data_IF_866738534360
#
_entry.id   IF_866738534360
#
_cell.length_a   1.000
_cell.length_b   1.000
_cell.length_c   1.000
_cell.angle_alpha   90.00
_cell.angle_beta   90.00
_cell.angle_gamma   90.00
#
_symmetry.space_group_name_H-M   'P 1'
#
loop_
_entity.id
_entity.type
_entity.pdbx_description
1 polymer ?
#
# COMPACT_ATOMS: atom_id res chain seq x y z
N UNK A 1 6.65 40.18 23.86
CA UNK A 1 7.06 39.57 22.56
C UNK A 1 7.66 38.85 22.71
N UNK A 2 6.77 37.59 22.99
CA UNK A 2 8.14 35.53 22.90
C UNK A 2 8.28 35.48 21.42
N UNK A 3 9.49 35.70 20.66
CA UNK A 3 10.44 35.52 19.77
C UNK A 3 10.47 33.87 19.73
N UNK A 4 9.25 32.72 19.34
CA UNK A 4 9.76 31.63 19.37
C UNK A 4 10.84 31.84 18.05
N UNK A 5 12.13 31.55 18.19
CA UNK A 5 13.12 31.17 17.43
C UNK A 5 12.73 29.76 16.98
N UNK A 6 12.11 29.73 15.73
CA UNK A 6 12.00 28.72 15.11
C UNK A 6 13.28 27.67 14.93
N UNK A 7 13.86 26.76 15.48
CA UNK A 7 14.83 25.79 15.66
C UNK A 7 14.65 24.97 14.41
N UNK A 8 15.13 25.73 13.48
CA UNK A 8 15.01 24.73 11.74
C UNK A 8 16.01 23.77 12.12
N UNK A 9 15.63 22.66 12.78
CA UNK A 9 16.42 21.19 12.82
C UNK A 9 16.48 21.26 11.06
N UNK A 10 17.79 21.02 11.11
CA UNK A 10 17.67 20.70 9.63
C UNK A 10 17.36 19.16 9.70
N UNK A 11 16.41 19.00 8.45
CA UNK A 11 15.55 17.26 8.43
C UNK A 11 16.69 16.68 7.85
N UNK A 12 17.34 15.63 8.78
CA UNK A 12 18.37 14.79 8.68
C UNK A 12 17.46 14.16 7.37
N UNK A 13 18.54 13.20 6.50
CA UNK A 13 18.09 12.72 5.34
C UNK A 13 17.40 11.81 5.72
N UNK A 14 17.52 11.00 6.92
CA UNK A 14 16.19 9.92 7.69
C UNK A 14 14.88 10.28 7.67
N UNK A 15 14.85 11.68 8.11
CA UNK A 15 13.44 12.82 7.70
C UNK A 15 12.50 12.49 6.67
N UNK A 16 13.50 12.45 5.35
CA UNK A 16 12.75 12.68 4.28
C UNK A 16 12.76 11.11 3.20
N UNK A 17 13.57 9.88 4.05
CA UNK A 17 13.57 8.74 3.73
C UNK A 17 12.11 8.09 3.97
N UNK A 18 12.09 8.24 4.97
CA UNK A 18 10.67 7.63 5.62
C UNK A 18 9.31 8.25 4.85
N UNK A 19 9.37 9.32 4.54
CA UNK A 19 8.29 9.63 3.66
C UNK A 19 8.54 9.17 2.32
N UNK A 20 9.40 9.55 1.74
CA UNK A 20 9.87 8.60 0.01
C UNK A 20 9.67 7.65 0.44
N UNK A 21 9.87 6.63 1.09
CA UNK A 21 9.70 5.05 0.80
C UNK A 21 8.22 4.66 1.31
N UNK A 22 7.36 5.59 1.98
CA UNK A 22 5.97 5.60 2.17
C UNK A 22 5.43 5.97 0.40
N UNK A 23 5.69 6.39 -0.54
CA UNK A 23 5.35 7.55 -1.35
C UNK A 23 5.65 6.39 -2.40
N UNK A 24 6.77 5.91 -2.24
CA UNK A 24 7.53 4.73 -2.97
C UNK A 24 6.92 3.37 -2.76
N UNK A 25 6.09 3.18 -1.91
CA UNK A 25 5.28 1.77 -1.81
C UNK A 25 3.88 2.03 -2.07
N UNK A 26 3.75 3.43 -1.48
CA UNK A 26 1.67 3.40 -2.22
C UNK A 26 2.33 3.78 -3.51
N UNK A 27 2.83 4.09 -4.53
CA UNK A 27 2.87 4.31 -5.75
C UNK A 27 3.09 3.08 -6.51
N UNK A 28 3.94 1.79 -5.78
CA UNK A 28 4.24 0.31 -6.17
C UNK A 28 2.85 -0.25 -6.44
N UNK A 29 1.68 0.01 -5.05
CA UNK A 29 0.77 -1.05 -4.89
C UNK A 29 -0.09 -0.09 -5.85
N UNK A 30 -0.38 1.18 -6.09
CA UNK A 30 -1.40 1.67 -6.85
C UNK A 30 -1.27 1.22 -8.79
N UNK A 31 0.00 1.29 -8.90
CA UNK A 31 0.40 0.80 -10.35
C UNK A 31 0.18 -0.57 -10.65
N UNK A 32 0.64 -1.89 -9.72
CA UNK A 32 0.09 -3.00 -9.59
C UNK A 32 -1.75 -3.04 -9.83
N UNK A 33 -2.28 -2.18 -9.08
CA UNK A 33 -3.48 -2.42 -9.20
C UNK A 33 -3.74 -1.99 -10.54
N UNK A 34 -3.79 -0.74 -11.19
CA UNK A 34 -3.59 -0.25 -12.53
C UNK A 34 -2.98 -0.99 -13.66
N UNK A 35 -1.83 -1.52 -13.34
CA UNK A 35 -1.69 -2.60 -14.71
C UNK A 35 -2.26 -3.41 -14.56
N UNK A 36 -2.79 -4.44 -13.49
CA UNK A 36 -3.61 -5.76 -13.66
C UNK A 36 -4.84 -5.68 -14.06
N UNK A 37 -5.61 -4.36 -14.53
CA UNK A 37 -6.75 -4.05 -14.79
C UNK A 37 -6.36 -4.29 -16.76
N UNK A 38 -5.32 -3.83 -17.50
CA UNK A 38 -5.23 -4.44 -18.71
C UNK A 38 -4.66 -5.62 -19.13
N UNK A 39 -3.62 -6.12 -17.98
CA UNK A 39 -3.21 -7.86 -18.30
C UNK A 39 -4.50 -8.92 -17.75
N UNK A 40 -5.78 -8.31 -16.89
CA UNK A 40 -6.32 -9.08 -17.43
C UNK A 40 -7.26 -9.21 -18.32
N UNK A 41 -7.38 -8.55 -19.31
CA UNK A 41 -7.65 -9.37 -20.72
C UNK A 41 -6.77 -10.56 -21.13
N UNK A 42 -5.85 -10.35 -21.17
CA UNK A 42 -4.73 -11.92 -21.30
C UNK A 42 -4.69 -12.96 -20.64
N UNK A 43 -5.08 -12.59 -19.40
CA UNK A 43 -5.34 -14.00 -18.04
C UNK A 43 -6.23 -14.40 -18.61
N UNK A 44 -7.91 -13.43 -19.03
CA UNK A 44 -8.94 -14.07 -19.50
C UNK A 44 -8.92 -15.23 -20.68
N UNK A 45 -8.34 -14.51 -21.45
CA UNK A 45 -7.79 -14.95 -22.87
C UNK A 45 -7.43 -16.21 -22.56
N UNK A 46 -5.85 -16.66 -22.14
CA UNK A 46 -5.04 -17.50 -21.71
C UNK A 46 -5.87 -18.95 -20.74
N UNK A 47 -6.46 -18.09 -20.25
CA UNK A 47 -7.51 -19.37 -18.72
C UNK A 47 -8.81 -19.93 -19.68
N UNK A 48 -9.39 -18.95 -20.72
CA UNK A 48 -10.49 -19.40 -21.35
C UNK A 48 -11.92 -19.27 -20.72
N UNK A 49 -11.60 -17.82 -19.88
CA UNK A 49 -13.29 -17.73 -18.65
C UNK A 49 -13.79 -16.76 -19.34
N UNK A 50 -14.52 -16.42 -19.06
CA UNK A 50 -15.63 -15.29 -19.50
C UNK A 50 -15.12 -13.81 -18.75
N UNK A 51 -15.92 -13.13 -19.74
CA UNK A 51 -15.00 -11.62 -19.40
C UNK A 51 -15.95 -11.16 -18.10
N UNK A 52 -16.74 -11.91 -17.50
CA UNK A 52 -18.03 -11.95 -16.37
C UNK A 52 -16.21 -11.68 -14.66
N UNK A 53 -14.96 -12.54 -15.45
CA UNK A 53 -14.23 -12.66 -14.33
C UNK A 53 -13.03 -11.12 -13.78
N UNK A 54 -13.21 -10.48 -15.06
CA UNK A 54 -12.89 -9.24 -14.80
C UNK A 54 -13.12 -8.60 -13.94
N UNK A 55 -14.48 -7.98 -13.98
CA UNK A 55 -14.90 -7.31 -12.61
C UNK A 55 -15.00 -7.76 -11.10
N UNK A 56 -14.99 -9.62 -11.41
CA UNK A 56 -14.85 -10.50 -10.24
C UNK A 56 -13.28 -10.25 -9.29
N UNK A 57 -12.67 -9.81 -10.23
CA UNK A 57 -10.60 -10.03 -9.45
C UNK A 57 -10.57 -8.24 -9.25
N UNK A 58 -11.15 -7.14 -9.35
CA UNK A 58 -11.02 -5.94 -8.75
C UNK A 58 -12.23 -6.14 -7.43
N UNK A 59 -13.70 -7.12 -7.54
CA UNK A 59 -14.05 -6.82 -6.09
C UNK A 59 -13.41 -7.65 -5.44
N UNK A 60 -12.96 -8.78 -5.53
CA UNK A 60 -11.75 -9.63 -4.86
C UNK A 60 -10.58 -8.63 -3.77
N UNK A 61 -10.21 -8.17 -4.98
CA UNK A 61 -9.25 -7.20 -4.28
C UNK A 61 -9.20 -6.22 -3.77
N UNK A 62 -10.40 -5.60 -3.94
CA UNK A 62 -11.36 -4.40 -2.39
C UNK A 62 -11.59 -5.15 -1.71
N UNK A 63 -12.36 -6.35 -1.76
CA UNK A 63 -12.35 -6.50 -0.35
C UNK A 63 -11.55 -7.18 0.45
N UNK A 64 -10.35 -8.10 -0.15
CA UNK A 64 -9.22 -8.41 0.63
C UNK A 64 -8.53 -6.87 1.25
N UNK A 65 -8.68 -6.04 0.51
CA UNK A 65 -8.56 -4.48 1.44
C UNK A 65 -9.00 -4.23 2.66
N UNK A 66 -10.42 -4.60 2.04
CA UNK A 66 -11.82 -3.80 3.87
C UNK A 66 -11.48 -5.13 4.65
N UNK A 67 -11.06 -6.24 4.14
CA UNK A 67 -10.67 -7.21 5.58
C UNK A 67 -9.95 -7.05 6.53
N UNK A 68 -8.42 -6.43 5.64
CA UNK A 68 -7.43 -6.21 6.86
C UNK A 68 -7.40 -4.83 7.48
N UNK A 69 -8.06 -4.02 7.01
CA UNK A 69 -8.45 -2.60 7.13
C UNK A 69 -8.58 -1.77 8.56
N UNK A 70 -9.75 -2.82 9.06
CA UNK A 70 -10.09 -2.48 10.52
C UNK A 70 -9.30 -2.92 11.47
N UNK A 71 -8.53 -4.21 11.11
CA UNK A 71 -7.68 -4.34 12.17
C UNK A 71 -6.18 -3.69 12.59
N UNK A 72 -5.86 -3.56 10.97
CA UNK A 72 -4.57 -3.14 11.21
C UNK A 72 -4.34 -1.69 11.70
N UNK A 73 -5.52 -1.23 11.91
CA UNK A 73 -5.23 0.41 12.62
C UNK A 73 -5.15 0.32 14.15
N UNK A 74 -5.98 -0.37 14.96
CA UNK A 74 -5.82 -0.30 16.37
C UNK A 74 -4.58 -1.49 16.63
N UNK A 75 -4.16 -2.50 15.96
CA UNK A 75 -3.13 -3.47 15.80
C UNK A 75 -1.49 -2.65 15.92
N UNK A 76 -1.59 -1.81 15.00
CA UNK A 76 -0.28 -0.89 14.69
C UNK A 76 -0.24 0.05 16.11
N UNK A 77 -1.36 0.73 16.54
CA UNK A 77 -1.33 1.29 17.71
C UNK A 77 -0.97 0.57 19.02
N UNK A 78 -0.88 -0.47 19.17
CA UNK A 78 -0.67 -1.38 20.09
C UNK A 78 0.54 -2.18 20.24
N UNK A 79 1.06 -2.51 18.73
CA UNK A 79 2.48 -3.32 18.49
C UNK A 79 3.53 -2.27 18.17
N UNK A 80 3.38 -0.93 17.62
CA UNK A 80 3.99 0.03 17.02
C UNK A 80 3.60 -0.12 15.72
N UNK A 81 4.01 1.18 14.88
CA UNK A 81 3.63 1.69 13.26
C UNK A 81 4.73 1.06 12.40
N UNK A 82 5.81 1.05 13.08
CA UNK A 82 7.19 0.01 12.59
C UNK A 82 7.06 -1.33 12.13
N UNK A 83 6.82 -1.99 13.39
CA UNK A 83 6.44 -3.30 13.08
C UNK A 83 5.22 -3.62 12.00
N UNK A 84 4.47 -3.36 12.06
CA UNK A 84 3.22 -3.52 11.41
C UNK A 84 3.45 -3.17 10.09
N UNK A 85 4.19 -1.91 9.63
CA UNK A 85 4.33 -1.60 8.43
C UNK A 85 5.24 -2.53 7.59
N UNK A 86 6.00 -2.60 8.06
CA UNK A 86 7.52 -3.97 7.74
C UNK A 86 6.88 -5.04 7.37
N UNK A 87 5.85 -6.22 8.13
CA UNK A 87 5.32 -6.81 7.87
C UNK A 87 3.99 -6.93 6.58
N UNK A 88 3.42 -5.83 6.60
CA UNK A 88 2.51 -5.37 5.09
C UNK A 88 3.42 -5.42 3.87
N UNK A 89 4.91 -4.58 4.21
CA UNK A 89 5.52 -4.87 2.75
C UNK A 89 6.12 -6.06 2.75
N UNK A 90 6.69 -7.03 3.74
CA UNK A 90 6.59 -8.32 3.29
C UNK A 90 6.05 -9.61 3.14
N UNK A 91 4.53 -9.12 3.08
CA UNK A 91 3.53 -9.97 2.44
C UNK A 91 3.33 -9.67 1.60
N UNK A 92 3.53 -8.11 0.72
CA UNK A 92 3.05 -7.80 -0.72
C UNK A 92 4.53 -8.50 -1.08
N UNK A 93 5.44 -9.07 -0.91
CA UNK A 93 6.46 -9.09 -1.70
C UNK A 93 6.51 -10.81 -1.70
N UNK A 94 5.68 -11.46 -1.32
CA UNK A 94 5.90 -12.65 -0.89
C UNK A 94 4.41 -13.24 -1.63
N UNK A 95 3.40 -12.31 -2.03
CA UNK A 95 1.85 -12.67 -2.34
C UNK A 95 1.97 -11.89 -3.77
#
# INVERSE_FOLDING_TARGET
MQNYSLSGRRLGRQALLFPLCLVLYEFSTYIGNDMIQPGMLAVVQEFQVGNEWVPTSMTAYLAGGMFLQWLLGPLSDRIGRRPVMLTGVVWFIVT
#
